data_IF_643136402414
#
_entry.id   IF_643136402414
#
_cell.length_a   1.000
_cell.length_b   1.000
_cell.length_c   1.000
_cell.angle_alpha   90.00
_cell.angle_beta   90.00
_cell.angle_gamma   90.00
#
_symmetry.space_group_name_H-M   'P 1'
#
loop_
_entity.id
_entity.type
_entity.pdbx_description
1 polymer ?
#
# COMPACT_ATOMS: atom_id res chain seq x y z
N UNK A 1 8.56 -38.40 -19.87
CA UNK A 1 8.77 -37.57 -20.15
C UNK A 1 8.39 -36.43 -21.29
N UNK A 2 7.96 -35.49 -20.42
CA UNK A 2 7.85 -34.73 -21.70
C UNK A 2 7.33 -32.74 -20.79
N UNK A 3 8.52 -32.16 -20.70
CA UNK A 3 8.85 -30.91 -20.87
C UNK A 3 7.78 -30.29 -19.97
N UNK A 4 7.55 -29.55 -18.53
CA UNK A 4 7.19 -28.54 -17.73
C UNK A 4 8.37 -27.37 -18.49
N UNK A 5 7.41 -27.38 -19.35
CA UNK A 5 8.17 -25.51 -19.86
C UNK A 5 8.07 -24.39 -18.36
N UNK A 6 9.50 -24.71 -18.10
CA UNK A 6 10.00 -22.95 -17.10
C UNK A 6 9.97 -21.99 -17.96
N UNK A 7 9.73 -20.69 -17.94
CA UNK A 7 10.05 -19.90 -18.73
C UNK A 7 8.76 -18.51 -18.78
N UNK A 8 8.42 -17.36 -18.25
CA UNK A 8 9.63 -16.52 -17.62
C UNK A 8 8.80 -16.11 -16.26
N UNK A 9 9.70 -15.71 -15.71
CA UNK A 9 8.87 -14.44 -14.35
C UNK A 9 9.63 -13.09 -14.50
N UNK A 10 8.35 -12.85 -15.77
CA UNK A 10 8.44 -11.76 -15.88
C UNK A 10 8.05 -10.95 -14.74
N UNK A 11 8.59 -9.53 -14.21
CA UNK A 11 8.70 -9.10 -13.57
C UNK A 11 7.08 -8.19 -13.14
N UNK A 12 6.11 -9.15 -12.74
CA UNK A 12 5.10 -8.28 -12.67
C UNK A 12 4.82 -7.12 -11.85
N UNK A 13 4.70 -6.05 -12.74
CA UNK A 13 4.24 -5.11 -11.90
C UNK A 13 3.16 -4.95 -11.36
N UNK A 14 3.08 -4.95 -9.93
CA UNK A 14 2.18 -5.69 -8.88
C UNK A 14 0.61 -5.62 -9.44
N UNK A 15 -0.30 -6.13 -9.62
CA UNK A 15 -1.52 -5.91 -9.91
C UNK A 15 -1.85 -4.81 -9.24
N UNK A 16 -2.29 -3.82 -10.20
CA UNK A 16 -2.89 -2.26 -9.47
C UNK A 16 -3.96 -2.72 -8.25
N UNK A 17 -3.66 -2.14 -6.68
CA UNK A 17 -4.86 -2.12 -5.41
C UNK A 17 -6.15 -1.50 -6.23
N UNK A 18 -6.92 -2.43 -5.71
CA UNK A 18 -8.19 -2.27 -6.07
C UNK A 18 -8.24 -0.60 -6.08
N UNK A 19 -9.12 0.05 -7.07
CA UNK A 19 -9.70 1.92 -6.75
C UNK A 19 -9.81 2.32 -5.17
N UNK A 20 -10.87 1.38 -4.90
CA UNK A 20 -11.66 1.64 -3.46
C UNK A 20 -10.70 1.36 -2.23
N UNK A 21 -9.48 0.20 -2.15
CA UNK A 21 -8.87 0.21 -1.53
C UNK A 21 -7.90 1.55 -1.28
N UNK A 22 -7.38 2.02 -2.22
CA UNK A 22 -6.76 2.90 -2.46
C UNK A 22 -7.38 3.88 -1.89
N UNK A 23 -9.35 4.45 -1.67
CA UNK A 23 -9.59 5.76 -1.36
C UNK A 23 -9.95 5.69 0.15
N UNK A 24 -10.12 4.30 0.50
CA UNK A 24 -9.88 3.98 1.84
C UNK A 24 -9.00 4.67 2.58
N UNK A 25 -7.94 3.82 1.65
CA UNK A 25 -6.37 3.93 2.74
C UNK A 25 -6.15 5.71 2.48
N UNK A 26 -6.11 6.34 1.75
CA UNK A 26 -6.11 7.41 1.63
C UNK A 26 -6.95 8.20 2.77
N UNK A 27 -8.11 8.15 3.07
CA UNK A 27 -9.00 8.89 3.72
C UNK A 27 -8.66 8.03 5.29
N UNK A 28 -7.97 7.01 5.24
CA UNK A 28 -7.73 6.96 7.12
C UNK A 28 -6.55 7.48 7.15
N UNK A 29 -5.57 7.55 5.93
CA UNK A 29 -4.06 8.31 6.05
C UNK A 29 -4.45 10.25 6.90
N UNK A 30 -5.52 10.38 5.72
CA UNK A 30 -6.12 11.90 6.20
C UNK A 30 -6.31 12.08 7.76
N UNK A 31 -7.84 11.21 7.86
CA UNK A 31 -8.17 11.05 9.08
C UNK A 31 -7.26 11.17 10.46
N UNK A 32 -6.37 9.84 10.48
CA UNK A 32 -5.32 9.97 11.54
C UNK A 32 -3.90 10.67 11.22
N UNK A 33 -3.85 11.85 9.97
CA UNK A 33 -3.03 13.05 10.20
C UNK A 33 -3.59 14.17 10.79
N UNK A 34 -5.31 14.25 10.68
CA UNK A 34 -5.88 15.10 11.83
C UNK A 34 -5.91 15.02 12.77
N UNK A 35 -5.80 13.27 13.51
CA UNK A 35 -5.75 13.17 14.93
C UNK A 35 -4.34 13.50 15.39
N UNK A 36 -3.81 13.97 14.65
CA UNK A 36 -2.26 14.31 14.94
C UNK A 36 -1.24 13.36 14.95
N UNK A 37 -1.11 11.66 14.20
CA UNK A 37 -0.26 10.97 14.37
C UNK A 37 1.29 10.80 13.70
N UNK A 38 2.44 10.30 14.14
CA UNK A 38 3.46 10.31 12.96
C UNK A 38 3.20 9.69 11.80
N UNK A 39 3.97 9.48 10.99
CA UNK A 39 4.03 8.93 9.35
C UNK A 39 4.16 7.45 9.74
N UNK A 40 5.22 7.44 11.00
CA UNK A 40 5.50 5.60 11.52
C UNK A 40 4.04 5.52 11.89
N UNK A 41 2.99 5.86 13.08
CA UNK A 41 2.55 5.37 13.28
C UNK A 41 1.33 5.65 12.53
N UNK A 42 0.61 6.14 11.68
CA UNK A 42 0.27 6.21 10.01
C UNK A 42 0.65 4.87 9.03
N UNK A 43 1.78 4.15 8.95
CA UNK A 43 1.99 3.10 8.27
C UNK A 43 2.29 1.94 9.03
N UNK A 44 1.93 2.05 10.51
CA UNK A 44 1.84 0.68 11.11
C UNK A 44 0.42 0.68 11.62
N UNK A 45 -0.48 1.86 11.19
CA UNK A 45 -1.83 1.45 11.44
C UNK A 45 -2.58 0.98 10.19
N UNK A 46 -2.13 1.85 8.82
CA UNK A 46 -2.23 1.24 7.75
C UNK A 46 -2.05 -0.08 7.17
N UNK A 47 -0.66 -0.58 7.77
CA UNK A 47 -0.33 -2.42 7.91
C UNK A 47 -1.24 -3.06 8.29
N UNK A 48 -1.59 -2.66 9.82
CA UNK A 48 -2.18 -3.31 10.47
C UNK A 48 -4.03 -3.67 10.02
N UNK A 49 -4.83 -2.41 9.51
CA UNK A 49 -5.89 -2.77 9.20
C UNK A 49 -6.22 -3.35 7.56
N UNK A 50 -4.85 -2.95 6.75
CA UNK A 50 -5.30 -3.53 5.42
C UNK A 50 -4.06 -4.36 4.63
N UNK A 51 -3.17 -5.24 6.06
CA UNK A 51 -2.29 -5.65 5.12
C UNK A 51 -0.98 -4.96 4.52
N UNK A 52 -1.22 -3.87 4.61
CA UNK A 52 -0.33 -3.10 3.14
C UNK A 52 0.26 -2.03 4.01
N UNK A 53 1.62 -1.87 3.14
CA UNK A 53 2.26 -1.19 3.38
C UNK A 53 2.85 0.19 2.48
N UNK A 54 2.86 1.66 3.00
CA UNK A 54 2.59 2.17 2.20
C UNK A 54 4.45 2.81 3.06
N UNK A 55 4.90 3.59 1.37
CA UNK A 55 6.06 4.24 1.70
C UNK A 55 5.73 5.44 2.77
N UNK A 56 6.73 6.34 3.75
CA UNK A 56 6.64 7.54 4.25
C UNK A 56 6.67 8.66 3.34
N UNK A 57 7.53 8.42 1.80
CA UNK A 57 7.08 9.36 0.42
C UNK A 57 5.74 9.45 0.46
N UNK A 58 4.80 8.20 0.65
CA UNK A 58 3.82 8.56 0.14
C UNK A 58 2.98 8.76 0.61
N UNK A 59 2.76 8.27 2.06
CA UNK A 59 2.29 9.17 3.45
C UNK A 59 2.71 10.83 3.43
N UNK A 60 4.14 10.63 3.11
CA UNK A 60 4.01 12.16 3.23
C UNK A 60 3.31 13.04 1.85
N UNK A 61 3.34 12.71 1.12
CA UNK A 61 2.37 12.97 -0.38
C UNK A 61 1.14 13.32 -0.21
N UNK A 62 0.57 12.49 0.12
CA UNK A 62 -0.74 12.23 0.61
C UNK A 62 -1.42 13.16 1.73
N UNK A 63 -0.38 13.79 2.85
CA UNK A 63 -0.74 14.67 3.88
C UNK A 63 -0.09 15.93 3.73
N UNK A 64 0.19 16.33 2.47
CA UNK A 64 0.53 17.52 1.61
C UNK A 64 -1.08 18.67 1.46
#
# INVERSE_FOLDING_TARGET
MSGRGEEIVGKRRGSYRPRELRIRIYEDVLEFRGKGLSYREIINEIKLRYSVIISESHCSFWCR
#
